data_IF_610696309482
#
_entry.id   IF_610696309482
#
_cell.length_a   1.000
_cell.length_b   1.000
_cell.length_c   1.000
_cell.angle_alpha   90.00
_cell.angle_beta   90.00
_cell.angle_gamma   90.00
#
_symmetry.space_group_name_H-M   'P 1'
#
loop_
_entity.id
_entity.type
_entity.pdbx_description
1 polymer ?
#
# COMPACT_ATOMS: atom_id res chain seq x y z
N UNK A 1 -16.77 -17.22 13.80
CA UNK A 1 -17.60 -17.09 12.31
C UNK A 1 -17.41 -18.49 11.85
N UNK A 2 -17.96 -19.52 11.48
CA UNK A 2 -17.42 -20.19 10.21
C UNK A 2 -17.56 -19.55 9.20
N UNK A 3 -16.65 -19.79 8.02
CA UNK A 3 -16.87 -18.91 6.68
C UNK A 3 -17.87 -19.40 6.17
N UNK A 4 -17.49 -18.19 4.93
CA UNK A 4 -18.72 -18.17 3.96
C UNK A 4 -17.97 -19.40 2.83
N UNK A 5 -16.79 -20.23 2.80
CA UNK A 5 -15.85 -20.77 2.17
C UNK A 5 -15.60 -19.74 1.14
N UNK A 6 -15.62 -18.56 1.32
CA UNK A 6 -14.53 -17.70 0.53
C UNK A 6 -13.03 -17.80 0.79
N UNK A 7 -12.48 -17.75 -0.50
CA UNK A 7 -10.66 -17.86 -0.53
C UNK A 7 -10.02 -17.18 -1.02
N UNK A 8 -9.74 -16.13 -0.63
CA UNK A 8 -9.07 -15.01 -2.15
C UNK A 8 -6.94 -15.49 -1.43
N UNK A 9 -6.28 -16.01 -2.85
CA UNK A 9 -5.01 -16.62 -2.73
C UNK A 9 -4.65 -14.94 -3.02
N UNK A 10 -3.20 -14.41 -2.94
CA UNK A 10 -2.39 -13.72 -2.69
C UNK A 10 -0.88 -14.07 -3.00
N UNK A 11 0.00 -13.47 -3.69
CA UNK A 11 1.32 -13.69 -3.90
C UNK A 11 2.15 -12.66 -3.40
N UNK A 12 3.26 -12.70 -3.60
CA UNK A 12 4.42 -11.90 -3.37
C UNK A 12 4.62 -10.37 -3.91
N UNK A 13 3.52 -10.24 -5.02
CA UNK A 13 3.44 -9.08 -5.56
C UNK A 13 2.33 -8.07 -5.08
N UNK A 14 1.48 -8.69 -4.19
CA UNK A 14 0.53 -8.14 -3.46
C UNK A 14 1.43 -7.79 -2.10
N UNK A 15 0.95 -6.57 -1.42
CA UNK A 15 1.03 -5.99 -0.21
C UNK A 15 -0.04 -5.95 0.80
N UNK A 16 0.43 -6.27 2.50
CA UNK A 16 -0.38 -6.90 3.23
C UNK A 16 -1.38 -5.21 3.87
N UNK A 17 -0.58 -4.29 4.11
CA UNK A 17 -1.10 -3.19 4.54
C UNK A 17 -2.22 -2.54 3.70
N UNK A 18 -1.83 -2.40 2.20
CA UNK A 18 -2.97 -2.36 1.36
C UNK A 18 -3.60 -2.86 1.37
N UNK A 19 -4.05 -4.16 1.33
CA UNK A 19 -5.14 -5.03 1.05
C UNK A 19 -5.93 -4.76 2.81
N UNK A 20 -5.31 -4.97 4.20
CA UNK A 20 -5.78 -4.31 4.86
C UNK A 20 -6.35 -3.25 4.90
N UNK A 21 -5.90 -1.80 4.30
CA UNK A 21 -6.92 -0.91 4.44
C UNK A 21 -7.56 -0.97 3.38
N UNK A 22 -7.53 -1.27 2.54
CA UNK A 22 -9.00 -1.59 1.33
C UNK A 22 -10.07 -2.28 2.27
N UNK A 23 -9.70 -3.34 2.69
CA UNK A 23 -11.15 -4.17 3.80
C UNK A 23 -11.49 -3.21 4.62
N UNK A 24 -10.72 -2.36 5.24
CA UNK A 24 -10.86 -1.08 6.50
C UNK A 24 -11.67 -0.35 5.99
N UNK A 25 -11.48 0.16 4.69
CA UNK A 25 -11.94 1.21 3.75
C UNK A 25 -13.48 0.64 3.62
N UNK A 26 -14.10 -0.95 2.97
CA UNK A 26 -14.89 -1.17 2.61
C UNK A 26 -16.13 -1.52 4.26
N UNK A 27 -15.20 -1.59 5.43
CA UNK A 27 -15.76 -1.59 6.79
C UNK A 27 -16.60 -0.23 6.86
N UNK A 28 -15.97 0.67 6.48
CA UNK A 28 -16.07 1.83 7.11
C UNK A 28 -17.49 2.31 5.78
N UNK A 29 -17.58 2.02 4.87
CA UNK A 29 -18.33 2.32 4.19
C UNK A 29 -20.05 1.39 4.22
N UNK A 30 -19.72 0.14 5.00
CA UNK A 30 -20.39 -0.34 5.13
C UNK A 30 -21.01 -0.43 6.57
N UNK A 31 -20.30 0.61 7.30
CA UNK A 31 -20.76 0.08 8.88
C UNK A 31 -22.11 1.51 8.74
N UNK A 32 -23.29 0.61 9.44
CA UNK A 32 -24.16 1.09 9.97
C UNK A 32 -24.22 2.41 11.06
N UNK A 33 -23.22 2.69 11.70
CA UNK A 33 -22.97 4.14 12.68
C UNK A 33 -24.05 3.97 13.89
N UNK A 34 -24.38 2.89 14.12
CA UNK A 34 -24.99 2.39 15.26
C UNK A 34 -24.53 2.80 16.68
N UNK A 35 -23.37 1.93 16.55
CA UNK A 35 -22.29 2.26 18.12
C UNK A 35 -21.17 2.48 17.80
N UNK A 36 -20.25 3.23 18.75
CA UNK A 36 -19.13 4.02 18.65
C UNK A 36 -17.88 3.52 18.49
N UNK A 37 -17.46 2.41 19.31
CA UNK A 37 -16.63 1.43 18.51
C UNK A 37 -16.56 1.15 17.36
N UNK A 38 -17.34 0.53 16.62
CA UNK A 38 -17.59 -0.05 14.90
C UNK A 38 -17.69 1.59 14.22
N UNK A 39 -18.40 2.43 14.83
CA UNK A 39 -17.95 3.45 13.66
C UNK A 39 -16.95 4.56 14.16
N UNK A 40 -16.36 4.62 14.72
CA UNK A 40 -14.95 5.24 15.05
C UNK A 40 -14.17 4.66 15.29
N UNK A 41 -14.09 3.29 15.37
CA UNK A 41 -12.59 2.24 15.52
C UNK A 41 -12.80 1.98 14.00
N UNK A 42 -13.72 2.24 12.97
CA UNK A 42 -13.29 1.57 11.52
C UNK A 42 -12.29 2.71 10.96
N UNK A 43 -13.04 3.95 11.06
CA UNK A 43 -12.43 5.39 10.65
C UNK A 43 -11.14 5.90 10.87
N UNK A 44 -10.69 5.35 12.54
CA UNK A 44 -9.21 5.28 12.64
C UNK A 44 -8.55 4.62 12.56
N UNK A 45 -9.17 3.08 12.62
CA UNK A 45 -8.20 2.32 11.82
C UNK A 45 -8.17 2.71 9.96
N UNK A 46 -8.87 2.55 9.35
CA UNK A 46 -8.30 3.39 8.24
C UNK A 46 -7.47 4.63 7.94
N UNK A 47 -7.49 5.49 8.71
CA UNK A 47 -7.20 6.41 8.76
C UNK A 47 -5.40 6.52 8.91
N UNK A 48 -4.84 5.62 10.05
CA UNK A 48 -3.84 4.79 10.28
C UNK A 48 -3.41 4.02 8.93
N UNK A 49 -3.86 2.52 8.29
CA UNK A 49 -3.77 2.45 7.29
C UNK A 49 -3.72 3.33 6.64
N UNK A 50 -4.08 4.09 5.84
CA UNK A 50 -3.77 4.97 5.13
C UNK A 50 -2.43 5.78 5.11
N UNK A 51 -2.46 6.35 6.62
CA UNK A 51 -0.96 7.15 6.91
C UNK A 51 0.22 6.08 6.75
N UNK A 52 0.00 4.76 7.24
CA UNK A 52 1.39 4.03 7.31
C UNK A 52 0.87 3.66 5.09
N UNK A 53 0.44 3.27 4.53
CA UNK A 53 0.39 3.05 3.06
C UNK A 53 0.98 3.79 2.03
N UNK A 54 0.99 5.38 2.76
CA UNK A 54 1.60 6.57 2.54
C UNK A 54 3.46 7.35 2.90
N UNK A 55 3.70 5.94 3.53
CA UNK A 55 5.10 5.84 4.06
C UNK A 55 5.20 7.54 5.72
N UNK A 56 3.79 7.73 5.75
CA UNK A 56 3.73 8.09 7.08
C UNK A 56 3.62 8.17 8.46
N UNK A 57 3.37 6.61 8.59
CA UNK A 57 3.00 5.94 9.78
C UNK A 57 4.67 6.52 10.81
N UNK A 58 3.90 5.89 12.07
CA UNK A 58 4.63 5.72 13.18
C UNK A 58 4.76 4.23 13.92
N UNK A 59 5.45 3.97 14.24
CA UNK A 59 5.58 2.85 15.26
C UNK A 59 4.61 2.70 16.14
N UNK A 60 4.09 3.73 17.04
CA UNK A 60 3.32 3.87 17.93
C UNK A 60 2.05 3.80 16.90
N UNK A 61 1.61 3.73 15.77
CA UNK A 61 0.64 3.42 15.42
C UNK A 61 0.30 2.23 15.30
N UNK A 62 0.95 1.23 15.13
CA UNK A 62 0.77 -0.18 15.33
C UNK A 62 0.02 -0.83 16.84
N UNK A 63 0.64 0.05 17.63
CA UNK A 63 -0.32 -0.01 18.82
C UNK A 63 -1.78 0.73 19.23
N UNK A 64 -1.76 1.35 18.48
CA UNK A 64 -2.94 2.13 18.18
C UNK A 64 -4.03 0.99 17.38
N UNK A 65 -3.79 0.52 16.34
CA UNK A 65 -3.91 -0.22 15.76
C UNK A 65 -4.54 -1.31 16.49
N UNK A 66 -3.86 -2.19 16.90
CA UNK A 66 -3.96 -3.02 18.28
C UNK A 66 -5.02 -3.04 19.13
N UNK A 67 -4.76 -1.68 19.72
CA UNK A 67 -5.65 -1.09 20.91
C UNK A 67 -7.45 -0.91 20.30
N UNK A 68 -7.44 -0.50 19.13
CA UNK A 68 -8.95 -0.14 18.91
C UNK A 68 -9.59 -1.00 18.27
N UNK A 69 -8.69 -2.16 17.78
CA UNK A 69 -8.78 -3.35 17.27
C UNK A 69 -9.34 -4.22 18.41
N UNK A 70 -8.80 -4.65 19.34
CA UNK A 70 -9.20 -5.13 20.39
C UNK A 70 -10.71 -4.70 21.33
N UNK A 71 -10.57 -3.24 21.27
CA UNK A 71 -11.74 -2.39 21.65
C UNK A 71 -12.72 -2.63 20.97
N UNK A 72 -13.23 -2.72 19.33
CA UNK A 72 -14.06 -3.35 18.25
C UNK A 72 -14.79 -4.20 18.51
N UNK A 73 -13.58 -5.57 18.78
CA UNK A 73 -13.74 -6.56 18.72
C UNK A 73 -14.49 -7.63 20.15
N UNK A 74 -14.68 -6.26 21.20
CA UNK A 74 -15.19 -6.50 22.12
C UNK A 74 -16.51 -5.95 23.07
N UNK A 75 -16.21 -4.81 22.25
CA UNK A 75 -17.64 -3.77 22.50
C UNK A 75 -18.68 -3.11 21.31
N UNK A 76 -18.02 -4.00 20.27
CA UNK A 76 -19.16 -3.44 18.83
C UNK A 76 -20.65 -4.29 19.45
N UNK A 77 -21.72 -4.26 19.31
CA UNK A 77 -23.20 -4.51 19.09
C UNK A 77 -23.86 -5.55 18.36
N UNK A 78 -23.05 -5.48 16.83
CA UNK A 78 -23.01 -6.73 16.39
C UNK A 78 -21.71 -7.31 15.89
N UNK A 79 -21.91 -8.39 14.99
CA UNK A 79 -20.75 -9.45 14.83
C UNK A 79 -19.84 -8.59 13.53
N UNK A 80 -20.41 -8.03 12.82
CA UNK A 80 -19.65 -7.18 11.73
C UNK A 80 -18.85 -6.16 12.35
N UNK A 81 -19.33 -5.42 13.16
CA UNK A 81 -17.96 -4.63 14.01
C UNK A 81 -17.38 -5.36 14.81
N UNK A 82 -17.84 -6.34 15.48
CA UNK A 82 -16.38 -7.01 16.00
C UNK A 82 -15.59 -7.67 15.43
N UNK A 83 -15.77 -8.37 13.81
CA UNK A 83 -14.62 -8.97 13.11
C UNK A 83 -14.43 -7.89 12.13
N UNK A 84 -14.54 -6.60 11.83
CA UNK A 84 -14.05 -5.87 11.26
C UNK A 84 -13.00 -5.26 11.27
N UNK A 85 -11.83 -5.27 12.24
CA UNK A 85 -10.89 -5.26 12.93
C UNK A 85 -9.52 -6.48 12.42
N UNK A 86 -10.29 -7.86 12.48
CA UNK A 86 -9.54 -8.65 12.54
C UNK A 86 -8.80 -9.14 11.24
N UNK A 87 -8.66 -8.28 9.92
CA UNK A 87 -7.76 -8.56 8.50
C UNK A 87 -6.36 -7.97 9.04
N UNK A 88 -6.95 -6.58 10.29
CA UNK A 88 -5.38 -5.75 10.25
C UNK A 88 -5.13 -6.46 11.74
N UNK A 89 -5.69 -6.92 12.71
CA UNK A 89 -5.00 -7.79 13.40
C UNK A 89 -4.66 -8.76 13.25
N UNK A 90 -5.08 -9.87 12.19
CA UNK A 90 -4.44 -10.85 11.62
C UNK A 90 -2.80 -10.44 11.02
N UNK A 91 -2.92 -9.47 9.95
CA UNK A 91 -1.91 -8.85 9.38
C UNK A 91 -0.97 -8.14 10.10
N UNK A 92 -1.32 -7.71 11.19
CA UNK A 92 -0.72 -7.01 12.13
C UNK A 92 0.94 -8.03 13.04
N UNK A 93 -0.26 -9.18 13.49
CA UNK A 93 0.46 -10.53 13.53
C UNK A 93 1.02 -11.35 13.49
N UNK A 94 0.97 -11.41 11.82
CA UNK A 94 1.67 -12.75 10.62
C UNK A 94 2.61 -11.69 9.77
N UNK A 95 2.57 -10.25 9.66
CA UNK A 95 3.26 -9.67 8.78
C UNK A 95 3.63 -8.30 8.92
N UNK A 96 3.90 -8.14 10.67
CA UNK A 96 4.73 -7.60 11.13
C UNK A 96 5.67 -6.66 10.56
N UNK A 97 6.62 -7.74 10.27
CA UNK A 97 7.91 -7.06 9.13
C UNK A 97 7.44 -6.06 7.55
N UNK A 98 6.32 -6.37 7.47
CA UNK A 98 5.71 -5.71 6.35
C UNK A 98 5.07 -4.30 6.82
N UNK A 99 4.61 -3.83 7.78
CA UNK A 99 4.55 -2.54 8.82
C UNK A 99 5.39 -1.82 8.52
N UNK A 100 6.81 -2.30 9.12
CA UNK A 100 7.68 -1.73 9.73
C UNK A 100 8.44 -1.38 8.59
N UNK A 101 8.34 -1.91 7.75
CA UNK A 101 8.98 -1.29 6.30
C UNK A 101 8.38 -0.08 5.86
N UNK A 102 7.37 0.05 5.32
CA UNK A 102 6.58 0.74 5.43
C UNK A 102 6.67 2.40 6.12
N UNK A 103 7.02 2.02 7.77
CA UNK A 103 7.37 2.75 8.40
C UNK A 103 8.45 3.49 8.37
N UNK A 104 8.96 2.58 8.63
CA UNK A 104 10.94 2.65 8.97
C UNK A 104 11.72 3.10 7.39
N UNK A 105 11.51 2.15 6.81
CA UNK A 105 12.42 2.11 5.64
C UNK A 105 11.89 2.98 3.60
N UNK A 106 9.84 3.66 4.57
CA UNK A 106 9.34 3.99 3.48
C UNK A 106 9.14 3.45 1.94
N UNK A 107 8.96 1.62 2.36
CA UNK A 107 9.41 1.28 1.02
C UNK A 107 8.36 0.06 1.20
N UNK A 108 7.58 0.00 -0.01
CA UNK A 108 6.29 -1.49 -0.27
C UNK A 108 7.13 -2.36 -1.17
N UNK A 109 7.62 -3.34 -0.29
CA UNK A 109 8.06 -4.88 -1.63
C UNK A 109 7.50 -4.99 -2.50
N UNK A 110 6.20 -5.13 -2.52
CA UNK A 110 5.27 -5.17 -3.31
C UNK A 110 5.07 -4.39 -4.35
N UNK A 111 5.72 -2.91 -4.26
CA UNK A 111 5.28 -2.02 -4.64
C UNK A 111 3.77 -1.42 -5.24
N UNK A 112 2.65 -2.01 -4.65
CA UNK A 112 1.24 -1.82 -4.51
C UNK A 112 0.88 0.09 -3.94
N UNK A 113 1.94 0.62 -2.69
CA UNK A 113 1.45 1.45 -2.40
C UNK A 113 2.28 2.54 -2.89
N UNK A 114 1.59 3.23 -3.98
CA UNK A 114 1.55 4.02 -4.68
C UNK A 114 2.56 4.95 -4.21
N UNK A 115 2.63 5.48 -2.94
CA UNK A 115 3.50 6.45 -2.65
C UNK A 115 5.08 6.24 -1.83
N UNK A 116 5.17 5.19 -2.08
CA UNK A 116 6.50 4.31 -1.50
C UNK A 116 6.83 3.52 -2.58
N UNK A 117 6.71 3.66 -4.06
CA UNK A 117 7.67 3.41 -5.26
C UNK A 117 8.29 4.15 -5.61
N UNK A 118 9.45 3.93 -6.06
CA UNK A 118 10.73 4.34 -6.42
C UNK A 118 10.54 3.86 -8.08
N UNK A 119 10.71 4.71 -8.87
CA UNK A 119 11.17 3.84 -10.04
C UNK A 119 12.71 4.38 -10.57
N UNK A 120 13.18 3.15 -11.31
CA UNK A 120 14.96 3.22 -11.84
C UNK A 120 14.60 2.58 -12.80
N UNK A 121 15.94 3.32 -13.59
CA UNK A 121 16.28 2.44 -14.74
C UNK A 121 17.55 1.57 -14.74
N UNK A 122 16.99 0.35 -15.18
CA UNK A 122 18.16 -0.26 -15.18
C UNK A 122 19.15 0.26 -16.52
N UNK A 123 20.92 0.28 -16.64
CA UNK A 123 21.24 1.07 -17.54
C UNK A 123 21.84 -0.35 -18.65
N UNK A 124 21.93 -1.72 -17.92
CA UNK A 124 22.22 -2.76 -18.98
C UNK A 124 21.06 -3.23 -19.98
N UNK A 125 20.40 -2.88 -18.95
CA UNK A 125 18.66 -3.33 -20.38
C UNK A 125 18.47 -2.36 -21.26
N UNK A 126 18.40 -0.67 -20.67
CA UNK A 126 17.86 -0.17 -21.49
C UNK A 126 18.80 0.56 -22.81
N UNK A 127 17.99 0.45 -23.86
CA UNK A 127 18.93 0.31 -25.09
C UNK A 127 18.75 1.92 -25.78
N UNK A 128 17.89 3.05 -24.85
CA UNK A 128 18.20 3.89 -24.75
C UNK A 128 17.06 4.67 -26.04
N UNK A 129 15.65 4.03 -26.46
CA UNK A 129 14.48 3.84 -27.64
C UNK A 129 13.89 5.99 -27.06
N UNK A 130 13.93 6.59 -25.79
CA UNK A 130 13.28 7.63 -25.35
C UNK A 130 12.03 7.33 -24.92
N UNK A 131 11.39 6.41 -25.24
CA UNK A 131 9.75 5.72 -25.00
C UNK A 131 9.54 6.45 -23.78
N UNK A 132 10.34 6.25 -22.38
CA UNK A 132 10.05 6.56 -21.44
C UNK A 132 9.97 7.56 -20.97
N UNK A 133 10.70 8.80 -21.73
CA UNK A 133 10.81 10.55 -21.33
C UNK A 133 9.90 11.03 -21.82
N UNK A 134 9.45 10.63 -23.11
CA UNK A 134 8.30 10.81 -24.50
C UNK A 134 6.71 10.69 -23.45
N UNK A 135 6.64 9.86 -23.04
CA UNK A 135 5.19 8.89 -21.80
C UNK A 135 5.22 9.34 -20.25
N UNK A 136 6.61 10.13 -19.98
CA UNK A 136 6.64 11.15 -18.77
C UNK A 136 5.91 12.55 -19.04
N UNK A 137 4.68 12.32 -17.72
CA UNK A 137 3.71 13.55 -17.74
C UNK A 137 4.43 14.78 -17.23
N UNK A 138 5.49 14.72 -16.33
CA UNK A 138 6.51 15.64 -15.96
C UNK A 138 7.61 15.75 -16.23
N UNK A 139 8.01 15.02 -17.45
CA UNK A 139 9.54 14.90 -17.79
C UNK A 139 10.52 15.22 -17.36
N UNK A 140 10.69 14.43 -15.96
CA UNK A 140 11.30 14.08 -15.17
C UNK A 140 12.75 13.10 -15.36
N UNK A 141 12.47 12.56 -17.22
CA UNK A 141 13.73 11.33 -17.53
C UNK A 141 14.71 12.20 -18.59
N UNK A 142 15.68 12.21 -18.50
CA UNK A 142 16.99 12.62 -19.00
C UNK A 142 17.90 11.34 -19.67
N UNK A 143 18.24 11.58 -20.92
CA UNK A 143 19.14 10.57 -21.72
C UNK A 143 19.05 10.87 -23.19
N UNK A 144 20.06 10.79 -23.65
CA UNK A 144 20.36 10.74 -25.42
C UNK A 144 20.31 9.14 -25.86
N UNK A 145 19.45 9.50 -27.37
CA UNK A 145 19.67 8.30 -27.73
C UNK A 145 20.45 7.27 -28.04
N UNK A 146 19.88 5.87 -27.65
CA UNK A 146 21.53 5.28 -27.68
C UNK A 146 21.91 5.11 -26.25
N UNK A 147 21.76 6.28 -25.29
CA UNK A 147 22.13 5.73 -23.96
C UNK A 147 21.35 5.70 -22.82
N UNK A 148 21.45 5.02 -21.56
CA UNK A 148 20.68 4.83 -20.74
C UNK A 148 20.10 5.79 -20.03
N UNK A 149 18.61 6.15 -20.03
CA UNK A 149 18.10 6.54 -19.86
C UNK A 149 18.21 6.97 -18.02
N UNK A 150 18.00 8.24 -17.27
CA UNK A 150 17.93 8.47 -15.75
C UNK A 150 17.11 9.02 -15.46
N UNK A 151 16.05 8.86 -14.28
CA UNK A 151 14.58 9.38 -14.01
C UNK A 151 14.96 9.96 -12.53
N UNK A 152 14.92 11.52 -12.98
CA UNK A 152 14.75 12.14 -11.59
C UNK A 152 13.68 11.92 -10.77
N UNK A 153 14.48 11.31 -9.48
CA UNK A 153 13.35 10.77 -8.85
C UNK A 153 12.63 12.10 -7.80
N UNK A 154 13.25 13.65 -7.45
CA UNK A 154 12.62 14.76 -7.29
C UNK A 154 11.68 14.94 -7.68
N UNK A 155 11.81 14.69 -8.97
CA UNK A 155 10.04 15.29 -10.05
C UNK A 155 9.37 14.35 -10.37
N UNK A 156 9.47 12.93 -10.50
CA UNK A 156 9.15 11.94 -10.33
C UNK A 156 7.64 11.60 -9.65
N UNK A 157 6.52 12.28 -10.61
CA UNK A 157 5.13 11.94 -9.26
C UNK A 157 4.33 10.55 -9.44
N UNK A 158 5.48 9.14 -9.61
CA UNK A 158 4.74 8.26 -9.82
C UNK A 158 3.79 7.12 -10.39
N UNK A 159 3.99 8.16 -11.41
CA UNK A 159 2.29 7.39 -12.48
C UNK A 159 2.84 6.42 -13.08
N UNK A 160 4.14 5.48 -12.96
CA UNK A 160 4.25 4.11 -13.59
C UNK A 160 3.85 3.97 -15.43
N UNK A 161 3.99 5.55 -15.88
CA UNK A 161 3.73 5.31 -17.44
C UNK A 161 5.33 4.85 -17.80
N UNK A 162 5.95 4.86 -17.67
CA UNK A 162 7.50 4.80 -17.79
C UNK A 162 8.17 3.32 -17.44
N UNK A 163 7.18 2.78 -16.72
CA UNK A 163 7.26 1.25 -16.45
C UNK A 163 6.62 0.35 -17.59
N UNK A 164 5.29 0.72 -17.82
CA UNK A 164 4.35 0.19 -18.56
C UNK A 164 4.96 0.19 -20.05
N UNK A 165 5.00 1.38 -20.51
CA UNK A 165 5.23 1.35 -22.03
C UNK A 165 7.33 0.74 -22.57
N UNK A 166 8.02 0.12 -20.98
CA UNK A 166 9.46 0.03 -21.36
C UNK A 166 9.27 -1.61 -22.04
N UNK A 167 9.23 -2.02 -23.20
CA UNK A 167 9.50 -3.19 -23.63
C UNK A 167 10.32 -3.78 -23.48
N UNK A 168 11.29 -3.32 -22.99
CA UNK A 168 13.12 -4.12 -22.38
C UNK A 168 13.00 -4.29 -20.48
N UNK A 169 11.81 -3.69 -20.15
CA UNK A 169 11.71 -4.29 -18.73
C UNK A 169 13.33 -3.75 -18.48
N UNK A 170 13.48 -2.49 -18.56
CA UNK A 170 14.73 -1.89 -17.91
C UNK A 170 14.40 -0.43 -16.79
N UNK A 171 12.76 -0.62 -16.34
CA UNK A 171 12.57 0.03 -15.59
C UNK A 171 11.59 -0.61 -14.38
N UNK A 172 12.98 -0.51 -13.69
CA UNK A 172 12.34 -1.22 -12.30
C UNK A 172 12.05 -0.38 -11.59
N UNK A 173 10.94 -0.94 -10.66
CA UNK A 173 9.96 -0.66 -9.71
C UNK A 173 10.32 -1.21 -8.30
N UNK A 174 10.21 -0.29 -7.48
CA UNK A 174 11.33 -0.76 -6.03
C UNK A 174 10.48 -0.04 -5.29
#
# INVERSE_FOLDING_TARGET
MMGSGGMIVMDEDDCVVDVSRFYMEFCVDESCGKCAPCRIGTNQMHSILTKISKGQGEISDLDKLERIGKAMTKASLCLLGGSAANPTLSTLKHFRDEYLEHIQDRKCRAGKCKDLVVYSIDPEKCIGCGLCARRCPVNCISGEKKQAHVIDTSKCIKCGECFKVCKFNAVLKK
#
